data_IF_739552544021
#
_entry.id   IF_739552544021
#
_cell.length_a   1.000
_cell.length_b   1.000
_cell.length_c   1.000
_cell.angle_alpha   90.00
_cell.angle_beta   90.00
_cell.angle_gamma   90.00
#
_symmetry.space_group_name_H-M   'P 1'
#
loop_
_entity.id
_entity.type
_entity.pdbx_description
1 polymer ?
#
# COMPACT_ATOMS: atom_id res chain seq x y z
N UNK A 1 6.03 10.21 -18.28
CA UNK A 1 5.69 9.32 -18.67
C UNK A 1 4.28 8.81 -18.38
N UNK A 2 3.84 7.80 -19.18
CA UNK A 2 2.39 7.83 -18.91
C UNK A 2 2.86 6.56 -18.17
N UNK A 3 1.94 6.22 -17.40
CA UNK A 3 2.05 5.22 -16.33
C UNK A 3 0.46 4.45 -16.17
N UNK A 4 0.37 3.51 -17.40
CA UNK A 4 -0.74 2.56 -16.14
C UNK A 4 -0.78 1.85 -15.47
N UNK A 5 -1.22 2.31 -14.01
CA UNK A 5 -1.32 1.99 -12.91
C UNK A 5 -2.46 0.79 -12.56
N UNK A 6 -2.69 0.21 -13.33
CA UNK A 6 -3.51 -1.37 -13.37
C UNK A 6 -2.38 -2.08 -14.00
N UNK A 7 -1.64 -1.93 -14.81
CA UNK A 7 -0.69 -2.82 -15.50
C UNK A 7 0.51 -3.41 -14.31
N UNK A 8 0.98 -1.73 -13.81
CA UNK A 8 1.78 -1.83 -13.09
C UNK A 8 1.68 -2.69 -11.20
N UNK A 9 0.40 -2.33 -11.41
CA UNK A 9 0.27 -2.77 -9.79
C UNK A 9 0.06 -4.34 -9.99
N UNK A 10 -0.30 -5.13 -11.38
CA UNK A 10 -0.33 -6.80 -11.76
C UNK A 10 1.01 -7.01 -11.35
N UNK A 11 2.19 -6.04 -12.58
CA UNK A 11 2.95 -6.65 -12.22
C UNK A 11 3.97 -6.42 -10.38
N UNK A 12 3.60 -5.68 -9.99
CA UNK A 12 4.05 -5.57 -8.31
C UNK A 12 3.15 -6.73 -7.86
N UNK A 13 2.53 -7.08 -7.61
CA UNK A 13 1.34 -8.18 -6.98
C UNK A 13 1.88 -9.29 -7.19
N UNK A 14 2.54 -10.06 -8.35
CA UNK A 14 3.20 -10.81 -9.33
C UNK A 14 4.82 -11.39 -8.51
N UNK A 15 5.30 -10.08 -7.89
CA UNK A 15 6.65 -9.91 -7.50
C UNK A 15 6.43 -10.89 -5.90
N UNK A 16 5.10 -11.20 -5.34
CA UNK A 16 4.71 -11.75 -3.91
C UNK A 16 3.62 -12.58 -3.85
N UNK A 17 3.77 -13.03 -5.05
CA UNK A 17 2.78 -14.32 -5.45
C UNK A 17 2.95 -15.70 -4.67
N UNK A 18 4.50 -15.83 -4.14
CA UNK A 18 4.77 -17.04 -3.39
C UNK A 18 4.32 -16.47 -2.11
N UNK A 19 4.64 -15.80 -1.27
CA UNK A 19 4.01 -15.51 0.09
C UNK A 19 2.57 -15.11 -0.13
N UNK A 20 1.89 -14.58 -1.03
CA UNK A 20 0.45 -14.42 -1.05
C UNK A 20 -0.27 -15.67 -0.97
N UNK A 21 0.35 -16.85 -1.67
CA UNK A 21 -0.47 -18.14 -1.94
C UNK A 21 0.22 -18.68 -0.98
N UNK A 22 1.25 -18.85 -0.12
CA UNK A 22 1.30 -19.19 1.25
C UNK A 22 0.61 -18.96 2.54
N UNK A 23 -0.01 -18.04 2.40
CA UNK A 23 -0.94 -17.44 3.46
C UNK A 23 -2.59 -17.29 2.63
N UNK A 24 -2.37 -17.82 1.32
CA UNK A 24 -4.05 -18.03 1.39
C UNK A 24 -4.48 -16.71 1.30
N UNK A 25 -3.94 -15.53 0.33
CA UNK A 25 -4.90 -14.05 0.41
C UNK A 25 -4.61 -13.86 -1.10
N UNK A 26 -5.65 -13.56 -1.69
CA UNK A 26 -5.74 -13.06 -2.79
C UNK A 26 -6.10 -11.46 -3.00
N UNK A 27 -5.16 -11.09 -4.08
CA UNK A 27 -5.26 -9.86 -4.52
C UNK A 27 -6.08 -9.54 -5.44
N UNK A 28 -7.38 -8.70 -5.75
CA UNK A 28 -8.39 -7.97 -6.40
C UNK A 28 -7.92 -7.05 -7.00
N UNK A 29 -7.71 -6.41 -8.36
CA UNK A 29 -7.20 -5.88 -8.62
C UNK A 29 -8.56 -5.12 -10.22
N UNK A 30 -8.80 -3.89 -9.55
CA UNK A 30 -10.16 -3.39 -10.13
C UNK A 30 -9.77 -2.07 -10.85
N UNK A 31 -10.51 -1.83 -11.74
CA UNK A 31 -10.27 -0.17 -12.31
C UNK A 31 -9.52 -0.19 -12.90
N UNK A 32 -9.28 1.17 -13.79
CA UNK A 32 -7.63 1.58 -14.69
C UNK A 32 -7.77 3.13 -14.54
N UNK A 33 -6.41 3.27 -14.46
CA UNK A 33 -5.71 4.94 -14.79
C UNK A 33 -4.74 4.72 -15.55
N UNK A 34 -4.33 5.80 -16.58
CA UNK A 34 -2.64 6.04 -16.99
C UNK A 34 -2.70 7.52 -16.08
N UNK A 35 -1.56 7.86 -15.76
CA UNK A 35 -1.19 8.50 -15.33
C UNK A 35 -0.01 9.61 -15.83
N UNK A 36 0.27 10.58 -15.27
CA UNK A 36 1.89 11.15 -16.25
C UNK A 36 2.72 11.13 -14.78
N UNK A 37 3.70 10.60 -14.73
CA UNK A 37 4.11 10.39 -13.20
C UNK A 37 5.86 9.49 -13.78
N UNK A 38 6.82 9.82 -12.98
CA UNK A 38 7.84 9.11 -13.42
C UNK A 38 7.63 7.21 -12.94
N UNK A 39 8.03 6.75 -13.81
CA UNK A 39 7.64 5.26 -13.99
C UNK A 39 8.51 4.99 -13.25
N UNK A 40 9.21 4.92 -12.66
CA UNK A 40 10.56 4.56 -11.90
C UNK A 40 9.82 4.73 -10.24
N UNK A 41 9.52 6.05 -9.76
CA UNK A 41 8.66 6.20 -8.76
C UNK A 41 7.63 5.70 -8.23
N UNK A 42 7.25 5.37 -9.19
CA UNK A 42 5.67 4.66 -9.63
C UNK A 42 6.01 2.92 -8.80
N UNK A 43 6.71 2.63 -9.46
CA UNK A 43 6.86 1.00 -8.98
C UNK A 43 7.62 1.25 -7.63
N UNK A 44 8.25 1.70 -7.30
CA UNK A 44 8.76 1.36 -6.00
C UNK A 44 7.68 1.86 -5.39
N UNK A 45 7.13 3.11 -5.35
CA UNK A 45 5.83 3.46 -4.80
C UNK A 45 4.79 1.65 -4.73
N UNK A 46 4.62 1.10 -5.42
CA UNK A 46 3.53 0.34 -5.20
C UNK A 46 4.38 -0.74 -4.87
N UNK A 47 5.58 -0.93 -4.67
CA UNK A 47 6.22 -2.00 -4.20
C UNK A 47 6.55 -1.82 -2.74
N UNK A 48 6.32 -0.87 -2.62
CA UNK A 48 6.03 -0.03 -1.02
C UNK A 48 4.98 -0.56 -0.53
N UNK A 49 4.09 -0.07 -0.83
CA UNK A 49 2.57 -0.75 -0.60
C UNK A 49 2.18 -1.68 -0.68
N UNK A 50 2.17 -2.54 -1.89
CA UNK A 50 2.11 -3.97 -1.22
C UNK A 50 2.49 -4.83 -1.08
N UNK A 51 4.11 -4.25 -0.43
CA UNK A 51 4.58 -4.99 0.84
C UNK A 51 4.09 -4.34 2.09
N UNK A 52 3.79 -3.54 2.49
CA UNK A 52 2.99 -3.08 3.46
C UNK A 52 1.63 -3.99 4.05
N UNK A 53 1.31 -3.67 3.00
CA UNK A 53 -0.11 -4.44 2.74
C UNK A 53 -0.17 -5.90 2.84
N UNK A 54 0.97 -6.82 2.78
CA UNK A 54 0.97 -8.14 2.73
C UNK A 54 1.54 -8.35 4.03
N UNK A 55 2.33 -7.79 4.64
CA UNK A 55 2.58 -7.54 5.86
C UNK A 55 1.51 -7.94 7.30
N UNK A 56 0.70 -6.49 6.86
CA UNK A 56 -0.52 -6.29 7.42
C UNK A 56 -2.01 -7.13 7.10
N UNK A 57 -2.15 -7.88 6.15
CA UNK A 57 -2.86 -8.61 6.05
C UNK A 57 -3.54 -9.37 6.65
N UNK A 58 -4.41 -9.71 6.59
CA UNK A 58 -5.05 -11.31 7.57
C UNK A 58 -4.71 -12.55 6.71
N UNK A 59 -4.54 -13.79 7.39
CA UNK A 59 -4.57 -14.84 6.39
C UNK A 59 -5.77 -14.97 5.76
N UNK A 60 -5.98 -16.06 4.85
CA UNK A 60 -7.35 -16.42 3.88
C UNK A 60 -7.99 -15.11 3.96
N UNK A 61 -7.71 -13.94 3.44
CA UNK A 61 -8.32 -12.69 3.07
C UNK A 61 -7.96 -12.37 1.73
N UNK A 62 -8.97 -11.44 1.46
CA UNK A 62 -8.89 -10.79 0.18
C UNK A 62 -8.23 -9.47 0.21
N UNK A 63 -7.17 -8.82 -0.49
CA UNK A 63 -7.06 -7.62 -0.73
C UNK A 63 -7.33 -6.85 -2.27
N UNK A 64 -7.92 -6.11 -1.56
CA UNK A 64 -8.32 -4.95 -2.56
C UNK A 64 -7.78 -3.87 -3.23
N UNK A 65 -7.37 -3.61 -4.61
CA UNK A 65 -6.60 -2.89 -4.98
C UNK A 65 -7.79 -2.07 -5.97
N UNK A 66 -8.18 -0.71 -5.52
CA UNK A 66 -9.36 -0.08 -6.87
C UNK A 66 -8.63 0.95 -6.86
N UNK A 67 -8.75 1.11 -8.91
CA UNK A 67 -8.11 2.07 -9.10
C UNK A 67 -8.99 2.78 -10.06
N UNK A 68 -8.48 4.36 -9.88
CA UNK A 68 -10.41 4.83 -10.66
C UNK A 68 -9.33 6.45 -11.35
N UNK A 69 -10.11 6.64 -11.56
CA UNK A 69 -9.95 8.09 -12.17
C UNK A 69 -9.60 9.40 -10.69
N UNK A 70 -7.93 9.71 -10.60
CA UNK A 70 -8.06 10.52 -9.41
C UNK A 70 -7.13 9.75 -8.63
N UNK A 71 -7.42 8.12 -8.11
CA UNK A 71 -7.24 7.72 -6.72
C UNK A 71 -7.37 6.31 -7.14
N UNK A 72 -6.18 5.72 -6.26
CA UNK A 72 -6.15 4.19 -5.93
C UNK A 72 -6.34 4.14 -4.87
N UNK A 73 -7.10 2.95 -4.13
CA UNK A 73 -7.50 2.55 -2.88
C UNK A 73 -6.99 0.97 -2.51
N UNK A 74 -5.71 1.08 -1.46
CA UNK A 74 -5.70 -0.37 -1.19
C UNK A 74 -5.93 -0.61 0.00
N UNK A 75 -7.05 -1.82 0.22
CA UNK A 75 -7.44 -2.20 1.61
C UNK A 75 -7.55 -3.73 1.78
N UNK A 76 -7.41 -4.14 2.78
CA UNK A 76 -7.09 -5.26 3.83
C UNK A 76 -7.97 -5.77 4.70
N UNK A 77 -8.41 -6.89 4.92
CA UNK A 77 -8.53 -7.45 6.55
C UNK A 77 -7.22 -7.35 7.85
N UNK A 78 -7.53 -6.80 8.88
CA UNK A 78 -6.34 -6.88 9.30
C UNK A 78 -6.96 -7.48 10.57
N UNK A 79 -5.90 -8.50 11.35
CA UNK A 79 -5.86 -8.89 12.35
C UNK A 79 -5.48 -8.13 13.64
N UNK A 80 -6.37 -7.60 14.91
CA UNK A 80 -6.15 -6.62 15.44
C UNK A 80 -5.51 -5.54 15.35
N UNK A 81 -5.37 -4.60 15.99
CA UNK A 81 -5.28 -3.18 15.89
C UNK A 81 -3.60 -2.32 15.91
N UNK A 82 -3.77 -1.22 14.95
CA UNK A 82 -2.53 -0.54 15.30
C UNK A 82 -1.99 0.40 16.39
N UNK A 83 -0.94 0.35 17.03
CA UNK A 83 -0.78 1.16 18.42
C UNK A 83 -0.55 2.51 17.96
N UNK A 84 -0.54 3.19 16.78
CA UNK A 84 -0.46 5.03 16.71
C UNK A 84 -1.87 5.21 16.00
N UNK A 85 -1.72 6.40 15.37
CA UNK A 85 -3.04 7.04 15.31
C UNK A 85 -2.31 6.25 13.39
N UNK A 86 -3.05 6.37 12.54
CA UNK A 86 -3.14 5.65 10.94
C UNK A 86 -1.96 6.94 10.49
N UNK A 87 -2.21 8.12 10.98
CA UNK A 87 -1.15 8.72 9.89
C UNK A 87 0.26 8.72 10.13
N UNK A 88 0.67 8.35 11.50
CA UNK A 88 1.84 8.36 11.90
C UNK A 88 2.84 7.35 11.23
N UNK A 89 2.09 6.16 10.77
CA UNK A 89 2.07 5.20 10.01
C UNK A 89 3.10 5.81 8.61
N UNK A 90 2.93 6.98 8.31
CA UNK A 90 3.63 7.77 7.11
C UNK A 90 5.41 8.10 7.90
N UNK A 91 5.28 8.01 9.15
CA UNK A 91 6.92 8.20 9.42
C UNK A 91 7.11 7.33 10.01
N UNK A 92 8.86 7.62 9.23
CA UNK A 92 9.91 6.36 9.72
C UNK A 92 10.07 6.06 11.16
N UNK A 93 10.01 4.70 11.28
CA UNK A 93 10.07 3.61 12.33
C UNK A 93 9.89 4.03 13.15
N UNK A 94 9.42 4.07 14.13
CA UNK A 94 10.30 4.81 15.94
C UNK A 94 10.28 4.23 16.70
N UNK A 95 11.39 3.85 17.75
CA UNK A 95 11.51 2.56 18.61
C UNK A 95 10.33 2.32 18.96
N UNK A 96 10.03 1.50 19.29
CA UNK A 96 8.89 0.55 19.81
C UNK A 96 7.63 0.19 18.97
N UNK A 97 7.64 1.04 17.87
CA UNK A 97 6.12 0.55 16.99
C UNK A 97 6.87 -0.62 16.43
N UNK A 98 7.90 -0.91 16.28
CA UNK A 98 8.05 -2.31 15.37
C UNK A 98 7.89 -3.73 16.25
N UNK A 99 8.44 -3.57 17.75
CA UNK A 99 7.99 -4.41 18.40
C UNK A 99 6.89 -4.51 18.80
N UNK A 100 5.97 -3.37 19.36
CA UNK A 100 4.40 -3.60 18.88
C UNK A 100 3.17 -4.41 18.37
N UNK A 101 4.21 -4.38 17.18
CA UNK A 101 3.27 -4.96 15.34
C UNK A 101 3.65 -6.08 15.17
N UNK A 102 4.69 -6.63 16.39
CA UNK A 102 5.28 -7.97 15.92
C UNK A 102 6.10 -8.29 14.49
N UNK A 103 6.09 -7.04 13.57
CA UNK A 103 6.64 -7.06 12.26
C UNK A 103 8.04 -7.01 12.29
N UNK A 104 8.52 -7.43 11.40
CA UNK A 104 10.30 -7.70 11.46
C UNK A 104 10.76 -6.52 10.71
N UNK A 105 9.86 -6.55 9.56
CA UNK A 105 10.29 -5.66 8.32
C UNK A 105 10.66 -4.43 8.83
N UNK A 106 11.30 -3.43 7.87
CA UNK A 106 11.31 -1.76 8.55
C UNK A 106 10.24 -0.92 8.26
N UNK A 107 9.88 -0.01 9.39
CA UNK A 107 8.73 0.68 9.23
C UNK A 107 9.22 2.00 8.16
N UNK A 108 9.83 1.77 7.30
CA UNK A 108 10.64 2.67 6.60
C UNK A 108 9.49 2.88 4.96
N UNK A 109 9.14 2.04 4.99
CA UNK A 109 8.45 1.29 3.54
C UNK A 109 7.13 2.57 3.21
N UNK A 110 6.53 2.91 4.60
CA UNK A 110 5.51 4.09 4.30
C UNK A 110 6.19 5.51 4.22
N UNK A 111 7.32 5.67 5.00
CA UNK A 111 8.20 6.80 4.88
C UNK A 111 8.77 7.27 3.66
N UNK A 112 9.16 6.20 2.84
CA UNK A 112 9.52 5.94 1.51
C UNK A 112 8.26 6.57 0.48
N UNK A 113 7.14 5.91 0.31
CA UNK A 113 5.76 5.99 -0.50
C UNK A 113 5.63 7.62 0.39
N UNK A 114 5.52 8.27 1.43
CA UNK A 114 5.44 9.85 1.66
C UNK A 114 6.21 10.78 1.00
N UNK A 115 7.63 9.96 0.86
CA UNK A 115 8.39 10.84 0.16
C UNK A 115 8.06 11.07 -1.62
N UNK A 116 7.84 9.96 -1.92
CA UNK A 116 7.27 10.00 -3.32
C UNK A 116 6.18 10.71 -3.52
N UNK A 117 5.51 10.94 -2.65
CA UNK A 117 4.04 11.11 -2.83
C UNK A 117 4.23 12.81 -2.66
N UNK A 118 5.29 13.30 -1.92
CA UNK A 118 5.85 14.70 -1.96
C UNK A 118 6.55 15.08 -3.56
N UNK A 119 7.02 14.33 -3.76
CA UNK A 119 7.71 14.66 -5.15
C UNK A 119 7.03 14.48 -6.18
N UNK A 120 6.51 14.30 -6.43
CA UNK A 120 5.35 13.88 -7.55
C UNK A 120 3.76 14.30 -7.08
N UNK A 121 3.74 15.53 -6.01
CA UNK A 121 2.77 16.66 -5.95
C UNK A 121 1.08 15.25 -5.98
N UNK A 122 1.28 14.57 -4.95
CA UNK A 122 0.23 13.82 -4.54
C UNK A 122 0.24 13.99 -3.13
N UNK A 123 -0.81 13.48 -2.86
CA UNK A 123 -1.60 12.86 -1.16
C UNK A 123 -1.92 11.80 -1.18
N UNK A 124 -2.06 11.23 0.29
CA UNK A 124 -2.33 10.29 0.84
C UNK A 124 -2.49 10.07 1.95
N UNK A 125 -3.64 8.78 2.42
CA UNK A 125 -4.22 8.68 3.76
C UNK A 125 -4.39 7.37 4.05
N UNK A 126 -4.15 7.36 5.44
CA UNK A 126 -3.85 5.91 6.03
C UNK A 126 -4.98 5.52 6.92
N UNK A 127 -6.32 4.88 6.62
CA UNK A 127 -7.42 4.56 7.87
C UNK A 127 -7.25 3.39 7.97
N UNK A 128 -8.29 3.15 9.55
CA UNK A 128 -8.63 2.04 9.77
C UNK A 128 -10.04 1.88 9.93
N UNK A 129 -10.90 0.77 9.24
CA UNK A 129 -12.35 1.40 8.88
C UNK A 129 -12.45 -0.28 8.96
N UNK A 130 -14.13 -0.08 9.79
CA UNK A 130 -14.19 -1.77 9.66
C UNK A 130 -13.47 -3.07 10.29
N UNK A 131 -12.22 -2.72 10.78
CA UNK A 131 -11.34 -4.35 10.79
C UNK A 131 -10.59 -3.84 9.38
N UNK A 132 -10.62 -2.98 8.60
CA UNK A 132 -9.38 -2.74 6.96
C UNK A 132 -8.24 -1.85 7.34
N UNK A 133 -7.54 -1.99 7.05
CA UNK A 133 -6.47 -1.27 6.58
C UNK A 133 -6.36 -0.51 5.14
N UNK A 134 -6.84 0.98 5.22
CA UNK A 134 -7.21 1.34 4.15
C UNK A 134 -5.95 2.25 4.07
N UNK A 135 -5.06 2.09 2.80
CA UNK A 135 -4.25 3.40 2.30
C UNK A 135 -5.11 3.96 0.76
N UNK A 136 -4.92 5.41 0.90
CA UNK A 136 -5.53 6.24 -0.47
C UNK A 136 -4.61 6.59 -0.95
N UNK A 137 -4.22 7.07 -2.28
CA UNK A 137 -3.35 7.75 -2.93
C UNK A 137 -4.04 8.54 -3.80
N UNK A 138 -3.92 9.49 -4.14
CA UNK A 138 -4.94 10.78 -4.58
C UNK A 138 -4.14 11.49 -5.90
N UNK A 139 -3.86 11.35 -6.80
CA UNK A 139 -2.78 11.53 -7.92
C UNK A 139 -3.61 12.66 -8.55
N UNK A 140 -4.96 13.21 -8.84
CA UNK A 140 -6.13 13.91 -9.20
C UNK A 140 -6.19 15.10 -8.27
N UNK A 141 -6.18 16.51 -8.84
CA UNK A 141 -6.70 17.45 -8.24
C UNK A 141 -8.00 17.74 -8.43
#
# INVERSE_FOLDING_TARGET
DNVDMAALARQVTDRYTGELENRNIECEIAGHAEIRADARLMDIMLDNLIMNTVKYASDNSIVNIDIGVGRLVISNDMDGEIDCDPPELWEPMKKGNSARTGHTGNGLGLSIVKKILDLSGFTGDIAMEDGKFVVTIIWSK
#
